data_IF_753304535559
#
_entry.id   IF_753304535559
#
_cell.length_a   1.000
_cell.length_b   1.000
_cell.length_c   1.000
_cell.angle_alpha   90.00
_cell.angle_beta   90.00
_cell.angle_gamma   90.00
#
_symmetry.space_group_name_H-M   'P 1'
#
loop_
_entity.id
_entity.type
_entity.pdbx_description
1 polymer ?
#
# COMPACT_ATOMS: atom_id res chain seq x y z
N UNK A 1 -5.53 -1.89 6.69
CA UNK A 1 -4.23 -2.63 6.21
C UNK A 1 -4.21 -2.34 4.95
N UNK A 2 -3.94 -1.30 3.89
CA UNK A 2 -4.25 -1.53 2.46
C UNK A 2 -3.34 -2.85 1.45
N UNK A 3 -4.32 -3.07 0.85
CA UNK A 3 -4.11 -4.59 -0.13
C UNK A 3 -3.63 -3.80 -1.29
N UNK A 4 -2.56 -3.16 -1.55
CA UNK A 4 -2.34 -3.05 -2.83
C UNK A 4 -1.41 -5.07 -3.29
N UNK A 5 -2.27 -5.76 -3.99
CA UNK A 5 -2.12 -6.87 -4.40
C UNK A 5 -0.81 -7.91 -3.90
N UNK A 6 -1.09 -8.79 -2.59
CA UNK A 6 -0.60 -9.51 -1.49
C UNK A 6 -0.16 -11.26 -2.44
N UNK A 7 -0.42 -11.25 -3.79
CA UNK A 7 -0.81 -12.73 -4.32
C UNK A 7 0.57 -13.27 -3.77
N UNK A 8 1.90 -12.25 -4.11
CA UNK A 8 3.39 -13.49 -3.90
C UNK A 8 3.39 -13.47 -2.46
N UNK A 9 3.00 -12.87 -1.30
CA UNK A 9 3.29 -12.62 0.00
C UNK A 9 2.99 -13.78 0.71
N UNK A 10 1.38 -13.96 0.56
CA UNK A 10 0.80 -15.36 0.87
C UNK A 10 1.20 -16.46 0.40
N UNK A 11 2.02 -16.31 -0.83
CA UNK A 11 2.10 -17.72 -1.90
C UNK A 11 3.35 -17.84 -0.63
N UNK A 12 4.55 -17.43 -0.75
CA UNK A 12 5.42 -18.14 0.15
C UNK A 12 5.53 -18.80 1.08
N UNK A 13 4.19 -18.91 1.72
CA UNK A 13 4.13 -19.57 3.29
C UNK A 13 2.80 -20.53 3.45
N UNK A 14 2.16 -21.03 2.12
CA UNK A 14 1.13 -22.01 2.79
C UNK A 14 0.57 -22.57 1.23
N UNK A 15 0.73 -22.10 0.36
CA UNK A 15 -0.07 -22.53 -1.04
C UNK A 15 -1.33 -21.87 -1.37
N UNK A 16 -2.18 -22.82 -2.37
CA UNK A 16 -3.76 -21.58 -2.39
C UNK A 16 -4.44 -22.14 -1.52
N UNK A 17 -4.62 -22.58 -1.05
CA UNK A 17 -5.78 -22.61 0.31
C UNK A 17 -6.00 -21.46 0.84
N UNK A 18 -4.29 -21.55 1.87
CA UNK A 18 -4.65 -19.82 3.17
C UNK A 18 -4.64 -19.14 2.54
N UNK A 19 -3.99 -18.74 1.24
CA UNK A 19 -4.28 -17.74 0.05
C UNK A 19 -5.55 -17.28 -0.05
N UNK A 20 -6.41 -18.24 -0.59
CA UNK A 20 -7.82 -18.09 -0.53
C UNK A 20 -8.68 -17.83 0.28
N UNK A 21 -8.10 -18.40 1.36
CA UNK A 21 -8.87 -17.99 2.93
C UNK A 21 -8.72 -16.88 3.37
N UNK A 22 -7.14 -16.32 3.07
CA UNK A 22 -7.00 -14.97 3.36
C UNK A 22 -7.52 -14.30 2.56
N UNK A 23 -7.77 -13.92 1.48
CA UNK A 23 -8.74 -13.44 0.55
C UNK A 23 -10.38 -13.23 1.14
N UNK A 24 -10.76 -14.04 1.31
CA UNK A 24 -12.32 -14.67 1.37
C UNK A 24 -12.38 -13.52 3.42
N UNK A 25 -11.65 -13.82 4.51
CA UNK A 25 -11.27 -12.96 5.34
C UNK A 25 -11.43 -11.66 5.41
N UNK A 26 -10.85 -11.13 3.91
CA UNK A 26 -10.56 -9.79 3.46
C UNK A 26 -11.93 -9.08 2.70
N UNK A 27 -12.71 -9.97 2.58
CA UNK A 27 -14.19 -9.68 1.97
C UNK A 27 -15.33 -9.89 3.47
N UNK A 28 -14.79 -9.58 4.20
CA UNK A 28 -15.61 -9.16 5.50
C UNK A 28 -15.87 -7.91 5.89
N UNK A 29 -16.88 -7.15 6.10
CA UNK A 29 -16.87 -5.44 6.41
C UNK A 29 -15.77 -4.79 7.54
N UNK A 30 -15.07 -5.77 7.74
CA UNK A 30 -13.66 -5.03 8.79
C UNK A 30 -12.40 -4.11 7.38
N UNK A 31 -12.76 -4.86 6.07
CA UNK A 31 -11.71 -3.97 5.51
C UNK A 31 -12.54 -3.57 4.07
N UNK A 32 -11.96 -2.57 3.54
CA UNK A 32 -12.11 -2.14 2.83
C UNK A 32 -11.39 -1.91 1.35
N UNK A 33 -11.90 -2.50 -0.08
CA UNK A 33 -11.09 -2.62 -1.00
C UNK A 33 -11.31 -1.01 -1.81
N UNK A 34 -10.06 -0.47 -1.74
CA UNK A 34 -9.94 0.74 -2.37
C UNK A 34 -10.35 0.21 -4.37
N UNK A 35 -10.93 1.28 -5.33
CA UNK A 35 -10.76 0.80 -6.56
C UNK A 35 -9.63 0.93 -7.27
N UNK A 36 -9.27 0.85 -8.28
CA UNK A 36 -7.92 1.22 -9.30
C UNK A 36 -8.90 2.21 -9.79
N UNK A 37 -8.05 3.44 -9.92
CA UNK A 37 -8.79 4.44 -10.85
C UNK A 37 -7.40 4.76 -11.99
N UNK A 38 -7.40 5.62 -13.02
CA UNK A 38 -6.62 5.93 -13.61
C UNK A 38 -5.63 6.76 -12.62
N UNK A 39 -6.30 7.85 -12.29
CA UNK A 39 -5.67 9.04 -11.44
C UNK A 39 -4.64 8.30 -10.37
N UNK A 40 -5.40 7.01 -9.62
CA UNK A 40 -4.52 6.44 -8.92
C UNK A 40 -3.15 5.71 -9.23
N UNK A 41 -3.33 5.22 -10.43
CA UNK A 41 -1.89 4.89 -11.48
C UNK A 41 -0.97 5.45 -11.44
N UNK A 42 -1.83 6.60 -12.17
CA UNK A 42 -1.17 8.13 -12.70
C UNK A 42 -0.13 8.43 -11.40
N UNK A 43 -1.08 8.71 -10.20
CA UNK A 43 0.08 8.97 -9.03
C UNK A 43 0.84 7.85 -8.26
N UNK A 44 0.63 7.05 -8.71
CA UNK A 44 1.39 5.77 -8.24
C UNK A 44 2.86 6.38 -9.13
N UNK A 45 2.25 5.89 -10.52
CA UNK A 45 3.84 6.18 -11.45
C UNK A 45 4.66 7.60 -11.26
N UNK A 46 4.09 8.56 -10.76
CA UNK A 46 4.55 9.67 -10.49
C UNK A 46 5.62 9.59 -8.93
N UNK A 47 5.15 8.69 -8.07
CA UNK A 47 5.93 8.23 -6.70
C UNK A 47 6.91 7.62 -7.48
N UNK A 48 6.92 6.63 -7.95
CA UNK A 48 7.89 5.61 -8.48
C UNK A 48 9.61 6.35 -9.57
N UNK A 49 8.65 7.66 -10.23
CA UNK A 49 9.91 8.08 -11.07
C UNK A 49 10.56 9.49 -9.78
N UNK A 50 9.32 9.57 -8.94
CA UNK A 50 10.18 10.81 -7.87
C UNK A 50 10.83 10.44 -7.08
N UNK A 51 11.11 9.00 -6.56
CA UNK A 51 12.07 8.48 -5.74
C UNK A 51 12.47 7.01 -6.39
N UNK A 52 12.94 7.25 -7.77
CA UNK A 52 13.98 6.72 -8.35
C UNK A 52 15.12 6.12 -7.73
N UNK A 53 15.58 7.05 -7.39
CA UNK A 53 16.85 6.26 -6.12
C UNK A 53 16.68 5.48 -4.79
N UNK A 54 15.30 5.79 -4.60
CA UNK A 54 14.88 4.88 -3.48
C UNK A 54 13.70 4.03 -4.26
N UNK A 55 13.69 2.39 -4.14
CA UNK A 55 13.28 1.71 -5.21
C UNK A 55 12.29 1.48 -4.50
N UNK A 56 11.05 1.83 -3.73
CA UNK A 56 9.83 1.77 -3.14
C UNK A 56 9.44 0.94 -4.13
N UNK A 57 8.89 0.37 -5.40
CA UNK A 57 8.58 0.14 -6.01
C UNK A 57 6.53 0.07 -6.18
N UNK A 58 5.79 -0.92 -6.84
CA UNK A 58 4.84 -0.68 -7.13
C UNK A 58 3.69 -0.50 -6.05
N UNK A 59 4.18 -1.14 -5.00
CA UNK A 59 3.18 -1.53 -3.78
C UNK A 59 3.28 -0.59 -2.63
N UNK A 60 4.99 -0.03 -2.62
CA UNK A 60 4.50 1.23 -1.56
C UNK A 60 4.04 2.27 -1.78
N UNK A 61 4.00 2.68 -3.21
CA UNK A 61 4.12 3.88 -4.09
C UNK A 61 2.57 4.13 -4.14
N UNK A 62 1.50 2.79 -4.31
CA UNK A 62 0.30 2.71 -4.51
C UNK A 62 -0.62 2.95 -3.36
N UNK A 63 0.21 2.15 -2.07
CA UNK A 63 -0.02 2.66 -0.40
C UNK A 63 -0.09 4.13 -0.17
N UNK A 64 1.19 4.71 -0.23
CA UNK A 64 1.02 6.18 -0.87
C UNK A 64 -0.02 6.87 -1.39
N UNK A 65 0.02 6.41 -2.61
CA UNK A 65 -0.89 7.46 -3.53
C UNK A 65 -2.45 7.11 -3.25
N UNK A 66 -2.93 6.06 -2.00
CA UNK A 66 -4.21 5.42 -1.71
C UNK A 66 -3.90 6.63 -0.10
N UNK A 67 -3.13 7.07 0.60
CA UNK A 67 -3.87 7.69 1.90
C UNK A 67 -3.57 8.54 1.94
N UNK A 68 -2.55 9.49 0.31
CA UNK A 68 -3.73 11.10 -0.11
C UNK A 68 -4.64 11.11 -0.73
N UNK A 69 -5.46 10.03 -1.62
CA UNK A 69 -6.47 10.10 -1.55
C UNK A 69 -7.42 10.17 -0.60
N UNK A 70 -7.27 9.24 0.31
CA UNK A 70 -7.87 8.83 1.46
C UNK A 70 -7.76 10.13 2.67
N UNK A 71 -7.27 10.89 2.19
CA UNK A 71 -6.24 12.47 3.39
C UNK A 71 -5.95 11.59 4.53
N UNK A 72 -5.33 9.89 4.64
CA UNK A 72 -4.60 9.41 6.07
C UNK A 72 -3.67 9.77 5.99
N UNK A 73 -3.07 9.93 7.49
CA UNK A 73 -1.95 9.96 7.92
C UNK A 73 -0.94 8.99 8.51
N UNK A 74 -1.79 7.73 9.24
CA UNK A 74 -1.35 6.94 9.93
C UNK A 74 -1.07 5.29 8.61
N UNK A 75 0.22 5.01 8.64
CA UNK A 75 0.47 3.65 7.92
C UNK A 75 0.95 2.72 8.82
N UNK A 76 0.00 1.14 9.28
CA UNK A 76 0.54 0.33 9.85
C UNK A 76 1.34 -0.44 8.62
N UNK A 77 2.99 -0.11 9.26
CA UNK A 77 3.91 -1.32 7.67
C UNK A 77 4.94 -1.71 8.86
N UNK A 78 5.60 -2.97 8.16
CA UNK A 78 7.17 -3.46 8.74
C UNK A 78 8.29 -2.23 7.90
N UNK A 79 7.92 -2.17 6.83
CA UNK A 79 8.88 -1.05 6.32
C UNK A 79 8.91 -0.15 6.32
N UNK A 80 9.34 0.57 7.32
CA UNK A 80 9.28 1.65 7.98
C UNK A 80 10.34 2.74 7.25
N UNK A 81 11.36 2.19 6.61
CA UNK A 81 12.59 3.02 5.28
C UNK A 81 12.06 3.85 4.69
N UNK A 82 11.60 2.71 3.87
CA UNK A 82 10.46 3.62 2.34
C UNK A 82 9.61 4.78 3.26
N UNK A 83 8.41 4.07 4.17
CA UNK A 83 7.41 5.62 4.23
C UNK A 83 8.08 6.44 5.35
N UNK A 84 9.07 6.60 5.85
CA UNK A 84 9.67 7.10 6.65
C UNK A 84 10.29 8.65 5.62
N UNK A 85 10.48 8.45 4.53
CA UNK A 85 11.42 9.12 3.61
C UNK A 85 10.47 9.38 2.70
N UNK A 86 9.07 8.82 2.29
CA UNK A 86 8.44 9.60 1.27
C UNK A 86 7.56 10.95 2.00
N UNK A 87 7.59 11.96 1.40
CA UNK A 87 6.30 12.69 1.99
C UNK A 87 5.07 12.67 1.10
N UNK A 88 4.11 12.43 1.64
CA UNK A 88 2.79 12.77 0.72
C UNK A 88 2.22 13.50 0.40
N UNK A 89 1.26 14.29 -0.03
CA UNK A 89 0.96 15.83 -0.49
C UNK A 89 0.13 16.65 0.66
N UNK A 90 -0.15 15.40 1.33
CA UNK A 90 -1.28 16.20 2.52
C UNK A 90 -0.61 16.71 3.65
N UNK A 91 0.49 15.71 4.22
CA UNK A 91 1.16 16.10 5.25
C UNK A 91 2.41 15.63 5.19
N UNK A 92 3.42 16.38 6.36
CA UNK A 92 4.92 16.58 6.34
C UNK A 92 5.21 15.19 6.34
N UNK A 93 4.96 14.14 6.91
CA UNK A 93 5.55 12.80 7.14
C UNK A 93 4.15 11.80 7.72
N UNK A 94 4.10 10.64 7.38
CA UNK A 94 3.28 9.72 7.59
C UNK A 94 3.91 9.51 9.64
N UNK A 95 3.07 9.48 10.15
CA UNK A 95 2.58 8.50 11.42
C UNK A 95 3.09 7.06 11.33
N UNK A 96 3.74 6.14 11.38
CA UNK A 96 4.05 4.88 11.19
C UNK A 96 3.55 4.20 12.20
N UNK A 97 2.62 3.76 12.29
CA UNK A 97 1.88 2.52 13.46
C UNK A 97 2.80 1.03 13.19
N UNK A 98 2.56 0.66 14.58
CA UNK A 98 3.57 -0.34 14.69
C UNK A 98 4.48 -1.25 13.44
#
# INVERSE_FOLDING_TARGET
>A
MIIVDTGPLVARSGGAKPEAAFLRSLATEDFTVAPVTPAWLERTADLIGQYADLPLGAVDASVVALAEELGVGEVATLDRRHFSIVRPRHLDAFTLLP
#
